data_IF_349605175752
#
_entry.id   IF_349605175752
#
_cell.length_a   1.000
_cell.length_b   1.000
_cell.length_c   1.000
_cell.angle_alpha   90.00
_cell.angle_beta   90.00
_cell.angle_gamma   90.00
#
_symmetry.space_group_name_H-M   'P 1'
#
loop_
_entity.id
_entity.type
_entity.pdbx_description
1 polymer ?
#
# COMPACT_ATOMS: atom_id res chain seq x y z
N UNK A 1 -13.09 0.97 12.68
CA UNK A 1 -13.84 1.97 11.26
C UNK A 1 -13.14 2.33 10.39
N UNK A 2 -13.62 1.83 9.05
CA UNK A 2 -12.77 2.60 7.47
C UNK A 2 -12.18 3.40 8.08
N UNK A 3 -12.63 4.05 8.52
CA UNK A 3 -11.85 6.30 8.25
C UNK A 3 -10.81 6.20 9.43
N UNK A 4 -11.17 5.49 10.47
CA UNK A 4 -9.53 5.50 11.71
C UNK A 4 -8.40 4.83 11.15
N UNK A 5 -8.90 3.54 10.28
CA UNK A 5 -7.83 2.47 10.07
C UNK A 5 -6.92 3.50 8.41
N UNK A 6 -8.07 4.03 7.69
CA UNK A 6 -7.28 5.01 6.82
C UNK A 6 -6.21 5.95 7.35
N UNK A 7 -6.71 6.85 8.19
CA UNK A 7 -6.38 8.02 9.20
C UNK A 7 -4.95 7.21 9.42
N UNK A 8 -5.18 6.69 9.88
CA UNK A 8 -3.56 5.61 10.87
C UNK A 8 -2.56 4.94 9.41
N UNK A 9 -3.34 4.55 8.51
CA UNK A 9 -2.18 4.38 7.53
C UNK A 9 -1.43 5.70 6.50
N UNK A 10 -2.53 6.80 6.40
CA UNK A 10 -2.16 7.98 5.17
C UNK A 10 -1.27 8.33 6.70
N UNK A 11 -0.96 8.35 7.52
CA UNK A 11 0.16 8.98 8.75
C UNK A 11 1.37 8.22 8.36
N UNK A 12 1.47 7.11 7.66
CA UNK A 12 2.72 6.36 7.68
C UNK A 12 2.92 6.94 5.77
N UNK A 13 2.29 7.70 5.52
CA UNK A 13 2.49 7.87 3.93
C UNK A 13 4.01 7.90 2.72
N UNK A 14 5.25 8.52 4.07
CA UNK A 14 6.33 8.75 3.96
C UNK A 14 7.00 7.01 3.76
N UNK A 15 6.89 5.95 4.52
CA UNK A 15 7.14 5.05 4.80
C UNK A 15 6.89 4.16 3.41
N UNK A 16 5.29 4.35 3.14
CA UNK A 16 5.09 3.27 1.99
C UNK A 16 5.68 3.68 0.94
N UNK A 17 5.97 5.32 0.71
CA UNK A 17 6.53 5.76 -0.52
C UNK A 17 7.98 4.90 -0.78
N UNK A 18 8.73 5.19 0.69
CA UNK A 18 9.79 4.52 0.44
C UNK A 18 10.33 3.21 0.74
N UNK A 19 9.19 2.59 0.71
CA UNK A 19 9.09 1.29 0.64
C UNK A 19 9.11 0.68 -0.92
N UNK A 20 8.14 1.74 -1.75
CA UNK A 20 7.93 1.56 -2.98
C UNK A 20 9.52 2.03 -4.09
N UNK A 21 9.83 2.84 -3.33
CA UNK A 21 11.23 3.17 -4.18
C UNK A 21 12.14 2.35 -4.02
N UNK A 22 12.64 1.22 -2.88
CA UNK A 22 13.37 0.28 -2.22
C UNK A 22 13.40 -1.04 -3.52
N UNK A 23 11.87 -0.78 -3.92
CA UNK A 23 12.20 -1.37 -5.00
C UNK A 23 11.79 -0.80 -6.43
N UNK A 24 13.28 -0.10 -6.48
CA UNK A 24 13.56 -0.15 -7.94
C UNK A 24 12.35 1.17 -8.94
N UNK A 25 11.24 1.13 -8.28
CA UNK A 25 10.18 2.57 -8.87
C UNK A 25 10.59 4.01 -8.64
N UNK A 26 9.96 4.59 -9.57
CA UNK A 26 10.59 6.34 -9.49
C UNK A 26 9.68 6.85 -8.64
N UNK A 27 9.69 8.09 -8.34
CA UNK A 27 9.32 8.80 -7.36
C UNK A 27 7.47 8.85 -7.64
N UNK A 28 7.63 9.17 -8.92
CA UNK A 28 5.98 9.29 -9.64
C UNK A 28 5.13 7.77 -9.45
N UNK A 29 6.23 7.10 -10.15
CA UNK A 29 5.44 5.33 -10.42
C UNK A 29 5.41 5.08 -8.45
N UNK A 30 5.85 5.44 -7.52
CA UNK A 30 5.57 5.20 -6.21
C UNK A 30 4.52 5.52 -5.53
N UNK A 31 4.51 6.86 -5.56
CA UNK A 31 3.39 7.61 -5.46
C UNK A 31 1.99 7.45 -5.92
N UNK A 32 1.92 6.43 -7.11
CA UNK A 32 0.81 6.26 -7.73
C UNK A 32 0.22 4.76 -7.14
N UNK A 33 1.40 3.54 -6.79
CA UNK A 33 1.20 2.60 -6.05
C UNK A 33 0.67 2.67 -5.00
N UNK A 34 1.71 4.15 -3.94
CA UNK A 34 0.79 3.75 -2.69
C UNK A 34 -0.80 4.19 -3.00
N UNK A 35 -1.01 5.18 -3.89
CA UNK A 35 -2.59 5.60 -3.76
C UNK A 35 -3.28 4.15 -3.79
N UNK A 36 -2.99 3.45 -5.51
CA UNK A 36 -3.55 2.60 -5.52
C UNK A 36 -3.61 1.52 -4.13
N UNK A 37 -2.62 1.18 -3.34
CA UNK A 37 -2.93 0.55 -2.26
C UNK A 37 -3.94 1.58 -1.42
N UNK A 38 -4.13 2.72 -1.40
CA UNK A 38 -5.20 3.05 -0.11
C UNK A 38 -6.51 2.77 -1.11
N UNK A 39 -6.93 2.84 -2.30
CA UNK A 39 -7.56 2.15 -2.72
C UNK A 39 -7.89 0.67 -2.40
N UNK A 40 -6.95 0.14 -2.79
CA UNK A 40 -7.11 -1.18 -1.80
C UNK A 40 -7.54 -1.92 -0.70
N UNK A 41 -6.90 -1.12 0.03
CA UNK A 41 -7.05 -0.93 1.69
C UNK A 41 -8.51 -0.70 1.67
N UNK A 42 -8.99 0.59 1.44
CA UNK A 42 -10.34 0.96 1.46
C UNK A 42 -11.72 0.29 1.49
N UNK A 43 -11.13 -0.20 -0.26
CA UNK A 43 -12.55 -1.73 -0.41
C UNK A 43 -12.17 -2.66 0.23
N UNK A 44 -11.15 -3.00 1.25
CA UNK A 44 -11.10 -4.11 1.97
C UNK A 44 -11.82 -3.91 3.24
N UNK A 45 -11.76 -2.57 4.08
CA UNK A 45 -12.29 -2.22 4.98
C UNK A 45 -14.18 -2.03 4.69
N UNK A 46 -14.60 -2.09 3.50
CA UNK A 46 -15.82 -1.28 3.48
C UNK A 46 -16.29 -2.80 2.98
N UNK A 47 -15.62 -3.92 2.55
CA UNK A 47 -16.22 -5.51 2.61
C UNK A 47 -16.33 -6.14 4.65
N UNK A 48 -16.06 -5.29 5.48
CA UNK A 48 -16.41 -5.61 6.55
C UNK A 48 -14.40 -6.33 7.29
N UNK A 49 -13.88 -6.54 6.39
CA UNK A 49 -12.28 -7.09 6.77
C UNK A 49 -11.74 -5.88 7.14
N UNK A 50 -10.67 -6.46 8.18
CA UNK A 50 -9.98 -5.20 9.02
C UNK A 50 -8.45 -5.64 8.44
N UNK A 51 -7.21 -4.59 8.23
CA UNK A 51 -6.27 -5.14 8.28
C UNK A 51 -5.22 -5.19 9.76
N UNK A 52 -5.80 -4.41 10.54
CA UNK A 52 -5.47 -4.08 11.61
C UNK A 52 -5.12 -5.24 12.56
N UNK A 53 -4.29 -5.10 13.27
CA UNK A 53 -3.84 -6.55 14.61
C UNK A 53 -4.72 -6.18 15.80
N UNK A 54 -4.93 -4.32 16.25
CA UNK A 54 -5.25 -4.21 17.26
C UNK A 54 -5.83 -2.74 17.21
N UNK A 55 -6.27 -1.91 17.54
CA UNK A 55 -7.04 -0.86 17.52
C UNK A 55 -5.66 0.18 17.17
N UNK A 56 -4.28 0.38 17.51
CA UNK A 56 -3.26 0.99 17.07
C UNK A 56 -2.31 0.25 16.06
N UNK A 57 -1.98 -1.13 15.87
CA UNK A 57 -1.42 -1.33 15.08
C UNK A 57 -1.73 -1.44 13.68
N UNK A 58 -0.99 -1.87 12.52
CA UNK A 58 -1.81 -2.05 11.48
C UNK A 58 -0.81 -3.29 10.92
N UNK A 59 -1.56 -4.23 10.06
CA UNK A 59 -0.97 -5.32 9.59
C UNK A 59 0.41 -5.09 8.01
N UNK A 60 1.55 -4.56 9.28
CA UNK A 60 2.36 -4.02 7.79
C UNK A 60 2.60 -5.12 6.76
N UNK A 61 3.01 -6.54 7.29
CA UNK A 61 3.40 -7.59 6.06
C UNK A 61 2.19 -7.32 5.13
N UNK A 62 0.80 -6.83 5.27
CA UNK A 62 -0.22 -6.79 4.33
C UNK A 62 0.08 -5.85 3.24
N UNK A 63 0.59 -4.95 4.09
CA UNK A 63 0.48 -3.79 3.47
C UNK A 63 1.93 -3.84 2.31
N UNK A 64 2.87 -4.50 3.00
CA UNK A 64 3.98 -4.70 2.56
C UNK A 64 4.21 -5.36 0.99
N UNK A 65 3.31 -6.37 1.41
CA UNK A 65 2.80 -7.28 0.12
C UNK A 65 2.18 -6.68 -1.03
N UNK A 66 1.15 -5.98 -0.54
CA UNK A 66 0.14 -4.99 -1.46
C UNK A 66 1.22 -4.36 -2.43
N UNK A 67 1.68 -3.59 -1.76
CA UNK A 67 2.76 -2.68 -2.42
C UNK A 67 3.58 -3.36 -3.22
N UNK A 68 4.17 -4.38 -2.97
CA UNK A 68 5.58 -5.31 -3.63
C UNK A 68 4.24 -5.61 -4.76
N UNK A 69 3.23 -6.60 -4.78
CA UNK A 69 2.35 -6.99 -5.63
C UNK A 69 1.96 -6.31 -6.70
N UNK A 70 1.82 -4.72 -6.57
CA UNK A 70 1.44 -3.84 -7.05
C UNK A 70 2.49 -3.43 -7.77
N UNK A 71 3.74 -3.18 -7.43
CA UNK A 71 4.68 -2.10 -7.64
C UNK A 71 5.06 -3.71 -9.11
N UNK A 72 5.12 -4.98 -9.01
CA UNK A 72 5.14 -5.94 -9.93
C UNK A 72 5.11 -5.85 -11.06
N UNK A 73 3.23 -5.36 -10.81
CA UNK A 73 2.96 -4.90 -11.72
C UNK A 73 2.47 -3.97 -12.90
N UNK A 74 3.11 -2.94 -11.83
CA UNK A 74 3.39 -1.51 -12.85
C UNK A 74 4.71 -1.45 -13.32
N UNK A 75 5.71 -2.57 -13.32
CA UNK A 75 7.08 -2.27 -13.75
C UNK A 75 6.96 -3.37 -14.89
N UNK A 76 6.39 -2.19 -16.36
CA UNK A 76 6.14 -3.35 -17.21
C UNK A 76 7.13 -3.87 -18.33
N UNK A 77 8.05 -3.34 -18.61
CA UNK A 77 8.81 -3.66 -19.47
C UNK A 77 9.44 -4.82 -18.93
N UNK A 78 10.02 -4.83 -18.26
CA UNK A 78 10.95 -5.72 -17.82
C UNK A 78 10.71 -7.16 -17.68
N UNK A 79 9.43 -6.62 -17.56
CA UNK A 79 8.87 -7.65 -17.08
C UNK A 79 8.53 -8.53 -18.48
N UNK A 80 8.50 -8.08 -19.59
CA UNK A 80 8.43 -8.51 -20.59
C UNK A 80 9.62 -9.10 -21.08
N UNK A 81 10.40 -9.28 -20.31
CA UNK A 81 11.10 -9.60 -20.76
C UNK A 81 11.45 -10.88 -20.22
#
# INVERSE_FOLDING_TARGET
MVQKTMIIVAAKHKEWVEIVLSFGCKQETAEDIVQEMYYKIQLKLEKGLDIMYNEEEINYYYIFKTLRTLSSKSTPSFVAF
#
